data_IF_096945286884
#
_entry.id   IF_096945286884
#
_cell.length_a   1.000
_cell.length_b   1.000
_cell.length_c   1.000
_cell.angle_alpha   90.00
_cell.angle_beta   90.00
_cell.angle_gamma   90.00
#
_symmetry.space_group_name_H-M   'P 1'
#
loop_
_entity.id
_entity.type
_entity.pdbx_description
1 polymer ?
2 non-polymer ?
3 non-polymer ?
4 water ?
#
# COMPACT_ATOMS: atom_id res chain seq x y z
N UNK A 4 -8.73 9.94 -16.77
CA UNK A 4 -7.62 9.06 -16.25
C UNK A 4 -6.26 9.54 -16.73
N UNK A 5 -6.24 10.80 -17.16
CA UNK A 5 -4.99 11.47 -17.53
C UNK A 5 -5.01 12.87 -16.96
N UNK A 6 -3.82 13.41 -16.70
CA UNK A 6 -3.65 14.76 -16.25
C UNK A 6 -2.33 15.24 -16.85
N UNK A 7 -2.27 16.52 -17.19
CA UNK A 7 -1.09 17.14 -17.82
C UNK A 7 -0.78 18.44 -17.12
N UNK A 8 0.48 18.82 -17.07
CA UNK A 8 0.86 20.12 -16.52
C UNK A 8 2.14 20.60 -17.21
N UNK A 9 2.17 21.88 -17.56
CA UNK A 9 3.36 22.46 -18.13
C UNK A 9 3.57 23.87 -17.61
N UNK A 10 4.83 24.24 -17.41
CA UNK A 10 5.14 25.52 -16.82
C UNK A 10 6.61 25.83 -16.93
N UNK A 11 6.94 27.09 -16.69
CA UNK A 11 8.32 27.57 -16.72
C UNK A 11 8.69 28.18 -15.39
N UNK A 12 9.97 28.08 -15.03
CA UNK A 12 10.52 28.65 -13.79
C UNK A 12 11.96 29.01 -14.04
N UNK A 13 12.42 30.09 -13.43
CA UNK A 13 13.80 30.49 -13.57
C UNK A 13 14.63 30.03 -12.37
N UNK A 14 15.75 29.39 -12.63
CA UNK A 14 16.64 29.00 -11.55
C UNK A 14 17.49 30.25 -11.25
N UNK A 15 17.46 30.73 -10.00
CA UNK A 15 18.23 31.94 -9.63
C UNK A 15 19.75 31.88 -9.83
N UNK A 16 20.32 30.67 -9.94
CA UNK A 16 21.79 30.53 -10.07
C UNK A 16 22.30 30.33 -11.51
N UNK A 17 21.41 30.39 -12.51
CA UNK A 17 21.85 30.33 -13.91
C UNK A 17 21.76 28.95 -14.54
N UNK A 18 22.33 28.82 -15.74
CA UNK A 18 22.14 27.62 -16.57
C UNK A 18 22.74 26.32 -16.03
N UNK A 19 24.04 26.33 -15.70
CA UNK A 19 24.70 25.13 -15.17
C UNK A 19 23.94 24.57 -13.99
N UNK A 20 23.54 25.47 -13.08
CA UNK A 20 22.81 25.06 -11.90
C UNK A 20 21.42 24.50 -12.26
N UNK A 21 20.75 25.12 -13.23
CA UNK A 21 19.43 24.68 -13.66
C UNK A 21 19.52 23.27 -14.27
N UNK A 22 20.54 23.04 -15.09
CA UNK A 22 20.80 21.68 -15.67
C UNK A 22 21.00 20.65 -14.56
N UNK A 23 21.82 20.99 -13.56
CA UNK A 23 22.09 20.09 -12.46
C UNK A 23 20.84 19.78 -11.65
N UNK A 24 20.04 20.81 -11.43
CA UNK A 24 18.78 20.72 -10.68
C UNK A 24 17.78 19.75 -11.35
N UNK A 25 17.55 19.93 -12.65
CA UNK A 25 16.57 19.09 -13.36
C UNK A 25 17.05 17.67 -13.56
N UNK A 26 18.37 17.46 -13.48
CA UNK A 26 18.95 16.13 -13.71
C UNK A 26 19.02 15.27 -12.47
N UNK A 27 18.81 15.87 -11.30
CA UNK A 27 18.84 15.13 -10.04
C UNK A 27 17.45 15.17 -9.38
N UNK A 28 16.72 14.03 -9.41
CA UNK A 28 15.37 14.02 -8.87
C UNK A 28 15.29 14.47 -7.41
N UNK A 29 16.29 14.14 -6.61
CA UNK A 29 16.32 14.56 -5.18
C UNK A 29 16.34 16.08 -5.02
N UNK A 30 16.85 16.78 -6.05
CA UNK A 30 16.86 18.26 -6.06
C UNK A 30 15.53 18.77 -6.61
N UNK A 31 15.23 18.37 -7.83
CA UNK A 31 14.01 18.84 -8.53
C UNK A 31 12.72 18.51 -7.78
N UNK A 32 12.64 17.31 -7.20
CA UNK A 32 11.41 16.90 -6.51
C UNK A 32 11.44 17.02 -4.96
N UNK A 33 12.44 17.68 -4.41
CA UNK A 33 12.57 17.82 -2.93
C UNK A 33 11.28 18.35 -2.22
N UNK A 34 10.63 19.35 -2.80
CA UNK A 34 9.45 19.96 -2.18
C UNK A 34 8.13 19.59 -2.83
N UNK A 35 8.14 18.61 -3.71
CA UNK A 35 6.92 18.20 -4.40
C UNK A 35 5.97 17.42 -3.48
N UNK A 36 4.70 17.78 -3.51
CA UNK A 36 3.70 17.14 -2.67
C UNK A 36 2.86 16.16 -3.47
N UNK A 37 2.16 15.29 -2.74
CA UNK A 37 1.22 14.31 -3.28
C UNK A 37 1.87 13.16 -4.00
N UNK A 38 3.19 13.04 -3.84
CA UNK A 38 3.93 11.88 -4.30
C UNK A 38 4.52 11.19 -3.05
N UNK A 39 3.74 10.28 -2.47
CA UNK A 39 4.15 9.66 -1.22
C UNK A 39 5.22 8.59 -1.46
N UNK A 40 6.12 8.43 -0.48
CA UNK A 40 7.14 7.38 -0.54
C UNK A 40 8.14 7.56 -1.67
N UNK A 41 8.33 8.80 -2.08
CA UNK A 41 9.21 9.11 -3.18
C UNK A 41 10.63 8.65 -2.85
N UNK A 42 11.25 7.92 -3.78
CA UNK A 42 12.62 7.50 -3.61
C UNK A 42 13.27 7.25 -4.96
N UNK A 43 14.60 7.13 -4.98
CA UNK A 43 15.38 6.92 -6.20
C UNK A 43 16.75 6.36 -5.92
N UNK A 44 17.28 5.59 -6.88
CA UNK A 44 18.63 5.05 -6.80
C UNK A 44 19.54 5.72 -7.84
N UNK A 45 19.07 6.83 -8.43
CA UNK A 45 19.83 7.56 -9.45
C UNK A 45 19.46 7.11 -10.85
N UNK A 46 18.94 5.88 -10.97
CA UNK A 46 18.53 5.30 -12.25
C UNK A 46 17.03 5.41 -12.48
N UNK A 47 16.26 5.11 -11.45
CA UNK A 47 14.83 5.21 -11.53
C UNK A 47 14.31 5.97 -10.33
N UNK A 48 13.11 6.49 -10.48
CA UNK A 48 12.39 7.17 -9.41
C UNK A 48 11.08 6.44 -9.21
N UNK A 49 10.64 6.32 -7.96
CA UNK A 49 9.39 5.63 -7.67
C UNK A 49 8.67 6.21 -6.46
N UNK A 50 7.39 5.86 -6.33
CA UNK A 50 6.58 6.36 -5.26
C UNK A 50 5.15 5.93 -5.47
N UNK A 51 4.21 6.69 -4.92
CA UNK A 51 2.81 6.35 -5.05
C UNK A 51 1.92 7.57 -4.94
N UNK A 52 0.78 7.53 -5.63
CA UNK A 52 -0.24 8.53 -5.49
C UNK A 52 -1.36 7.91 -4.69
N UNK A 53 -2.10 8.74 -3.95
CA UNK A 53 -3.18 8.25 -3.12
C UNK A 53 -4.54 8.59 -3.71
N UNK A 54 -5.33 7.56 -3.98
CA UNK A 54 -6.71 7.71 -4.43
C UNK A 54 -7.61 7.40 -3.25
N UNK A 55 -8.40 8.39 -2.84
CA UNK A 55 -9.28 8.23 -1.70
C UNK A 55 -10.69 7.84 -2.13
N UNK A 56 -11.14 6.68 -1.66
CA UNK A 56 -12.51 6.28 -1.90
C UNK A 56 -13.15 5.92 -0.59
N UNK A 57 -14.49 5.88 -0.57
CA UNK A 57 -15.15 5.54 0.68
C UNK A 57 -14.82 4.14 1.18
N UNK A 58 -14.74 4.02 2.49
CA UNK A 58 -14.56 2.75 3.17
C UNK A 58 -13.16 2.18 3.08
N UNK A 59 -12.58 2.13 1.88
CA UNK A 59 -11.17 1.73 1.76
C UNK A 59 -10.24 2.84 2.21
N UNK A 60 -10.68 4.08 2.05
CA UNK A 60 -9.89 5.23 2.41
C UNK A 60 -8.81 5.50 1.38
N UNK A 61 -7.62 5.83 1.84
CA UNK A 61 -6.51 6.12 0.93
C UNK A 61 -5.95 4.84 0.33
N UNK A 62 -6.10 4.70 -0.99
CA UNK A 62 -5.56 3.58 -1.72
C UNK A 62 -4.36 4.06 -2.50
N UNK A 63 -3.22 3.42 -2.27
CA UNK A 63 -1.96 3.84 -2.92
C UNK A 63 -1.78 3.15 -4.27
N UNK A 64 -1.48 3.96 -5.29
CA UNK A 64 -1.19 3.48 -6.64
C UNK A 64 0.28 3.77 -6.93
N UNK A 65 1.08 2.72 -7.14
CA UNK A 65 2.49 2.97 -7.34
C UNK A 65 2.82 3.48 -8.75
N UNK A 66 3.98 4.10 -8.86
CA UNK A 66 4.57 4.43 -10.14
C UNK A 66 6.05 4.21 -10.01
N UNK A 67 6.70 4.00 -11.16
CA UNK A 67 8.12 3.89 -11.24
C UNK A 67 8.51 4.38 -12.63
N UNK A 68 9.48 5.28 -12.67
CA UNK A 68 9.92 5.88 -13.93
C UNK A 68 11.45 5.88 -14.06
N UNK A 69 11.90 5.72 -15.29
CA UNK A 69 13.32 5.74 -15.63
C UNK A 69 13.77 7.18 -15.78
N UNK A 70 14.93 7.50 -15.22
CA UNK A 70 15.51 8.84 -15.34
C UNK A 70 16.40 8.84 -16.58
N UNK A 71 16.13 9.75 -17.50
CA UNK A 71 16.88 9.85 -18.75
C UNK A 71 17.50 11.22 -18.86
N UNK A 72 18.82 11.26 -18.91
CA UNK A 72 19.57 12.47 -19.01
C UNK A 72 19.66 12.89 -20.48
N UNK A 73 19.29 14.12 -20.76
CA UNK A 73 19.28 14.64 -22.12
C UNK A 73 20.21 15.86 -22.25
N UNK A 74 20.45 16.31 -23.48
CA UNK A 74 21.40 17.41 -23.64
C UNK A 74 20.98 18.73 -22.95
N UNK A 75 19.68 19.02 -22.89
CA UNK A 75 19.17 20.25 -22.26
C UNK A 75 18.59 20.03 -20.87
N UNK A 76 18.60 18.79 -20.39
CA UNK A 76 18.02 18.51 -19.07
C UNK A 76 17.86 17.03 -18.77
N UNK A 77 16.62 16.59 -18.63
CA UNK A 77 16.33 15.21 -18.25
C UNK A 77 14.87 14.92 -18.45
N UNK A 78 14.54 13.64 -18.53
CA UNK A 78 13.15 13.19 -18.61
C UNK A 78 12.91 12.07 -17.60
N UNK A 79 11.62 11.88 -17.28
CA UNK A 79 11.16 10.66 -16.63
C UNK A 79 10.34 9.92 -17.65
N UNK A 80 10.67 8.66 -17.87
CA UNK A 80 9.92 7.79 -18.75
C UNK A 80 9.35 6.62 -17.95
N UNK A 81 8.00 6.46 -17.96
CA UNK A 81 7.30 5.52 -17.08
C UNK A 81 7.54 4.08 -17.40
N UNK A 82 7.60 3.27 -16.34
CA UNK A 82 7.69 1.83 -16.52
C UNK A 82 6.31 1.22 -16.32
N UNK A 83 6.04 0.16 -17.06
CA UNK A 83 4.79 -0.55 -16.97
C UNK A 83 4.79 -1.40 -15.71
N UNK A 84 3.72 -1.29 -14.92
CA UNK A 84 3.58 -2.11 -13.71
C UNK A 84 2.47 -3.16 -13.95
N UNK A 85 2.29 -4.07 -13.01
CA UNK A 85 1.38 -5.23 -13.26
C UNK A 85 -0.07 -4.82 -13.22
N UNK A 86 -0.94 -5.64 -13.76
CA UNK A 86 -2.37 -5.33 -13.77
C UNK A 86 -3.14 -5.78 -12.51
N UNK A 87 -2.43 -6.40 -11.54
CA UNK A 87 -3.05 -6.92 -10.30
C UNK A 87 -3.69 -5.80 -9.47
N UNK A 88 -3.13 -4.60 -9.59
CA UNK A 88 -3.68 -3.45 -8.90
C UNK A 88 -3.44 -2.23 -9.70
N UNK A 89 -4.29 -1.21 -9.49
CA UNK A 89 -4.18 0.06 -10.18
C UNK A 89 -2.83 0.70 -9.96
N UNK A 90 -2.32 1.37 -10.99
CA UNK A 90 -1.02 2.00 -10.94
C UNK A 90 -1.03 3.26 -11.78
N UNK A 91 0.03 4.06 -11.66
CA UNK A 91 0.13 5.31 -12.38
C UNK A 91 1.43 5.35 -13.20
N UNK A 92 1.32 5.91 -14.41
CA UNK A 92 2.48 6.19 -15.28
C UNK A 92 2.78 7.68 -15.16
N UNK A 93 3.97 8.01 -14.65
CA UNK A 93 4.42 9.38 -14.48
C UNK A 93 5.51 9.70 -15.50
N UNK A 94 5.22 10.63 -16.39
CA UNK A 94 6.18 11.08 -17.41
C UNK A 94 6.47 12.54 -17.20
N UNK A 95 7.67 12.96 -17.58
CA UNK A 95 8.06 14.36 -17.47
C UNK A 95 9.25 14.70 -18.32
N UNK A 96 9.30 15.94 -18.78
CA UNK A 96 10.41 16.43 -19.55
C UNK A 96 10.79 17.81 -19.00
N UNK A 97 12.09 18.06 -18.90
CA UNK A 97 12.59 19.31 -18.38
C UNK A 97 13.76 19.81 -19.20
N UNK A 98 13.80 21.11 -19.45
CA UNK A 98 14.92 21.71 -20.16
C UNK A 98 15.40 22.93 -19.39
N UNK A 99 16.70 23.20 -19.46
CA UNK A 99 17.32 24.37 -18.85
C UNK A 99 17.99 25.13 -19.97
N UNK A 100 17.75 26.43 -20.01
CA UNK A 100 18.26 27.25 -21.09
C UNK A 100 19.17 28.35 -20.58
N UNK A 101 19.57 29.23 -21.49
CA UNK A 101 20.42 30.35 -21.15
C UNK A 101 19.80 31.16 -20.04
N UNK A 102 20.60 31.48 -19.04
CA UNK A 102 20.17 32.32 -17.94
C UNK A 102 19.47 31.57 -16.84
N UNK A 103 19.32 30.26 -17.00
CA UNK A 103 18.68 29.41 -15.99
C UNK A 103 17.18 29.26 -16.16
N UNK A 104 16.65 29.64 -17.30
CA UNK A 104 15.24 29.49 -17.60
C UNK A 104 14.90 28.00 -17.76
N UNK A 106 11.98 24.86 -18.31
CA UNK A 106 10.66 24.49 -18.81
C UNK A 106 10.38 23.08 -18.35
N UNK A 107 9.16 22.86 -17.85
CA UNK A 107 8.72 21.57 -17.40
C UNK A 107 7.41 21.20 -18.06
N UNK A 108 7.25 19.90 -18.35
CA UNK A 108 5.99 19.32 -18.77
C UNK A 108 5.88 17.94 -18.09
N UNK A 109 4.76 17.70 -17.42
CA UNK A 109 4.49 16.41 -16.79
C UNK A 109 3.20 15.83 -17.27
N UNK A 110 3.17 14.51 -17.43
CA UNK A 110 1.94 13.80 -17.82
C UNK A 110 1.72 12.62 -16.89
N UNK A 111 0.46 12.39 -16.50
CA UNK A 111 0.09 11.31 -15.61
C UNK A 111 -1.02 10.53 -16.23
N UNK A 112 -0.94 9.21 -16.13
CA UNK A 112 -1.99 8.34 -16.61
C UNK A 112 -2.27 7.27 -15.53
N UNK A 113 -3.51 7.14 -15.12
CA UNK A 113 -3.89 6.11 -14.14
C UNK A 113 -4.32 4.89 -14.95
N UNK A 114 -3.78 3.73 -14.58
CA UNK A 114 -4.09 2.48 -15.25
C UNK A 114 -4.90 1.61 -14.30
N UNK A 115 -6.17 1.41 -14.60
CA UNK A 115 -7.05 0.64 -13.74
C UNK A 115 -7.02 -0.85 -14.05
N UNK A 116 -7.26 -1.65 -13.02
CA UNK A 116 -7.25 -3.11 -13.14
C UNK A 116 -8.65 -3.60 -13.49
N UNK A 121 -20.36 -5.63 -13.40
CA UNK A 121 -21.75 -5.74 -13.82
C UNK A 121 -22.69 -5.41 -12.64
N UNK A 122 -23.93 -5.04 -12.97
CA UNK A 122 -24.94 -4.70 -11.96
C UNK A 122 -24.80 -3.32 -11.32
N UNK A 123 -25.77 -3.00 -10.45
CA UNK A 123 -25.80 -1.74 -9.68
C UNK A 123 -24.48 -1.60 -8.88
N UNK A 124 -24.13 -2.62 -8.10
CA UNK A 124 -22.88 -2.61 -7.31
C UNK A 124 -21.66 -2.22 -8.16
N UNK A 125 -21.53 -2.85 -9.34
CA UNK A 125 -20.39 -2.58 -10.26
C UNK A 125 -20.42 -1.21 -10.91
N UNK A 126 -21.62 -0.70 -11.18
CA UNK A 126 -21.77 0.62 -11.81
C UNK A 126 -21.38 1.72 -10.81
N UNK A 127 -21.87 1.58 -9.56
CA UNK A 127 -21.56 2.53 -8.48
C UNK A 127 -20.06 2.54 -8.17
N UNK A 128 -19.43 1.37 -8.21
CA UNK A 128 -18.01 1.27 -7.94
C UNK A 128 -17.17 1.95 -9.01
N UNK A 129 -17.51 1.71 -10.27
CA UNK A 129 -16.77 2.31 -11.41
C UNK A 129 -16.86 3.83 -11.40
N UNK A 130 -18.06 4.35 -11.23
CA UNK A 130 -18.30 5.79 -11.19
C UNK A 130 -17.42 6.47 -10.13
N UNK A 132 -14.72 5.22 -8.46
CA UNK A 132 -13.26 5.03 -8.65
C UNK A 132 -12.68 5.95 -9.74
N UNK A 133 -13.35 6.08 -10.89
CA UNK A 133 -12.87 6.94 -11.97
C UNK A 133 -12.79 8.41 -11.52
N UNK A 134 -13.84 8.87 -10.85
CA UNK A 134 -13.90 10.25 -10.35
C UNK A 134 -12.77 10.52 -9.35
N UNK A 135 -12.58 9.59 -8.43
CA UNK A 135 -11.58 9.74 -7.38
C UNK A 135 -10.18 9.76 -7.97
N UNK A 136 -9.91 8.84 -8.90
CA UNK A 136 -8.60 8.75 -9.54
C UNK A 136 -8.31 10.01 -10.35
N UNK A 137 -9.36 10.54 -10.99
CA UNK A 137 -9.24 11.78 -11.75
C UNK A 137 -8.86 12.95 -10.87
N UNK A 138 -9.45 13.00 -9.67
CA UNK A 138 -9.15 14.06 -8.72
C UNK A 138 -7.75 13.97 -8.22
N UNK A 139 -7.27 12.73 -7.99
CA UNK A 139 -5.91 12.49 -7.54
C UNK A 139 -4.89 12.98 -8.57
N UNK A 140 -5.12 12.63 -9.83
CA UNK A 140 -4.22 13.03 -10.89
C UNK A 140 -4.13 14.54 -11.05
N UNK A 141 -5.28 15.22 -11.00
CA UNK A 141 -5.34 16.67 -11.14
C UNK A 141 -4.69 17.37 -9.92
N UNK A 142 -4.91 16.86 -8.71
CA UNK A 142 -4.35 17.49 -7.53
C UNK A 142 -2.81 17.51 -7.63
N UNK A 143 -2.23 16.37 -7.98
CA UNK A 143 -0.77 16.30 -8.07
C UNK A 143 -0.26 17.17 -9.22
N UNK A 144 -0.95 17.14 -10.35
CA UNK A 144 -0.54 17.90 -11.54
C UNK A 144 -0.61 19.41 -11.27
N UNK A 145 -1.73 19.85 -10.71
CA UNK A 145 -1.93 21.25 -10.43
C UNK A 145 -0.99 21.82 -9.39
N UNK A 146 -0.48 20.98 -8.48
CA UNK A 146 0.44 21.45 -7.44
C UNK A 146 1.92 21.41 -7.85
N UNK A 147 2.22 20.82 -9.00
CA UNK A 147 3.62 20.67 -9.43
C UNK A 147 4.41 21.97 -9.52
N UNK A 148 3.84 23.03 -10.13
CA UNK A 148 4.63 24.25 -10.18
C UNK A 148 5.05 24.76 -8.79
N UNK A 149 4.13 24.72 -7.85
CA UNK A 149 4.39 25.09 -6.47
C UNK A 149 5.50 24.22 -5.89
N UNK A 150 5.39 22.91 -6.12
CA UNK A 150 6.37 21.94 -5.61
C UNK A 150 7.75 22.11 -6.19
N UNK A 151 7.86 22.24 -7.50
CA UNK A 151 9.15 22.47 -8.10
C UNK A 151 9.75 23.79 -7.61
N UNK A 152 8.93 24.84 -7.53
CA UNK A 152 9.43 26.14 -7.07
C UNK A 152 9.99 26.04 -5.63
N UNK A 153 9.32 25.25 -4.79
CA UNK A 153 9.77 25.03 -3.41
C UNK A 153 11.17 24.40 -3.33
N UNK A 154 11.62 23.73 -4.37
CA UNK A 154 12.96 23.12 -4.37
C UNK A 154 14.10 24.07 -4.70
N UNK A 155 13.77 25.29 -5.15
CA UNK A 155 14.76 26.25 -5.61
C UNK A 155 15.31 27.12 -4.49
N UNK A 156 16.65 27.30 -4.47
CA UNK A 156 17.37 28.12 -3.52
C UNK A 156 17.39 29.57 -3.95
N UNK A 157 17.69 30.47 -3.02
CA UNK A 157 17.78 31.92 -3.27
C UNK A 157 19.08 32.33 -3.93
N UNK A 158 19.05 33.42 -4.70
CA UNK A 158 20.27 33.98 -5.28
C UNK A 158 21.06 34.68 -4.18
N UNK B 1 -23.44 -8.11 11.93
CA UNK B 1 -21.98 -7.99 12.23
C UNK B 1 -21.16 -9.12 11.62
N UNK B 3 -20.87 -9.76 8.42
CA UNK B 3 -20.27 -9.41 7.14
C UNK B 3 -18.82 -8.96 7.31
N UNK B 4 -18.59 -8.01 8.25
CA UNK B 4 -17.22 -7.42 8.49
C UNK B 4 -16.40 -8.13 9.60
N UNK B 5 -16.87 -9.29 10.04
CA UNK B 5 -16.13 -10.09 11.00
C UNK B 5 -16.14 -11.53 10.58
N UNK B 6 -15.11 -12.26 10.96
CA UNK B 6 -15.06 -13.69 10.74
C UNK B 6 -14.54 -14.34 12.01
N UNK B 7 -14.93 -15.59 12.24
CA UNK B 7 -14.50 -16.35 13.42
C UNK B 7 -14.16 -17.76 12.97
N UNK B 8 -13.15 -18.34 13.59
CA UNK B 8 -12.73 -19.69 13.29
C UNK B 8 -12.15 -20.35 14.54
N UNK B 9 -12.58 -21.57 14.83
CA UNK B 9 -12.05 -22.30 15.95
C UNK B 9 -11.91 -23.76 15.56
N UNK B 10 -10.85 -24.37 16.06
CA UNK B 10 -10.50 -25.73 15.70
C UNK B 10 -9.41 -26.25 16.61
N UNK B 11 -9.14 -27.54 16.51
CA UNK B 11 -8.09 -28.17 17.28
C UNK B 11 -7.14 -28.92 16.36
N UNK B 12 -5.87 -29.00 16.76
CA UNK B 12 -4.88 -29.82 16.08
C UNK B 12 -3.99 -30.46 17.14
N UNK B 13 -3.63 -31.70 16.94
CA UNK B 13 -2.64 -32.36 17.82
C UNK B 13 -1.23 -32.14 17.33
N UNK B 14 -0.33 -31.69 18.21
CA UNK B 14 1.08 -31.64 17.88
C UNK B 14 1.68 -33.02 18.16
N UNK B 15 2.15 -33.70 17.11
CA UNK B 15 2.66 -35.05 17.31
C UNK B 15 3.91 -35.17 18.20
N UNK B 16 4.58 -34.06 18.53
CA UNK B 16 5.76 -34.13 19.43
C UNK B 16 5.48 -33.77 20.91
N UNK B 17 4.21 -33.44 21.24
CA UNK B 17 3.83 -33.21 22.66
C UNK B 17 3.66 -31.76 23.12
N UNK B 18 3.45 -31.60 24.43
CA UNK B 18 3.07 -30.30 25.00
C UNK B 18 4.13 -29.22 24.82
N UNK B 19 5.38 -29.56 25.16
CA UNK B 19 6.48 -28.61 25.04
C UNK B 19 6.58 -28.10 23.60
N UNK B 20 6.54 -29.00 22.63
CA UNK B 20 6.58 -28.63 21.22
C UNK B 20 5.32 -27.80 20.85
N UNK B 21 4.17 -28.22 21.37
CA UNK B 21 2.89 -27.52 21.13
C UNK B 21 2.94 -26.08 21.67
N UNK B 22 3.50 -25.91 22.88
CA UNK B 22 3.60 -24.59 23.47
C UNK B 22 4.51 -23.69 22.65
N UNK B 23 5.65 -24.23 22.21
CA UNK B 23 6.59 -23.45 21.38
C UNK B 23 5.91 -23.04 20.08
N UNK B 24 5.20 -24.00 19.47
CA UNK B 24 4.50 -23.75 18.21
C UNK B 24 3.51 -22.61 18.31
N UNK B 25 2.66 -22.64 19.33
CA UNK B 25 1.63 -21.59 19.44
C UNK B 25 2.22 -20.23 19.87
N UNK B 26 3.45 -20.25 20.40
CA UNK B 26 4.08 -19.02 20.89
C UNK B 26 4.94 -18.27 19.86
N UNK B 27 4.95 -18.77 18.60
CA UNK B 27 5.63 -18.09 17.51
C UNK B 27 4.62 -17.92 16.35
N UNK B 28 3.73 -16.92 16.46
CA UNK B 28 2.64 -16.75 15.50
C UNK B 28 3.05 -16.36 14.11
N UNK B 29 4.08 -15.56 13.95
CA UNK B 29 4.49 -15.16 12.60
C UNK B 29 4.74 -16.42 11.75
N UNK B 30 5.55 -17.34 12.29
CA UNK B 30 5.84 -18.59 11.58
C UNK B 30 4.56 -19.44 11.35
N UNK B 31 3.76 -19.65 12.38
CA UNK B 31 2.56 -20.49 12.23
C UNK B 31 1.54 -19.92 11.22
N UNK B 32 1.27 -18.62 11.33
CA UNK B 32 0.33 -17.95 10.42
C UNK B 32 0.83 -17.89 8.97
N UNK B 33 2.14 -17.95 8.77
CA UNK B 33 2.73 -17.84 7.44
C UNK B 33 2.28 -18.96 6.52
N UNK B 34 1.92 -20.11 7.08
CA UNK B 34 1.42 -21.22 6.30
C UNK B 34 0.06 -20.95 5.67
N UNK B 35 -0.65 -19.92 6.15
CA UNK B 35 -1.94 -19.52 5.56
C UNK B 35 -1.58 -18.63 4.35
N UNK B 36 -1.87 -19.09 3.14
CA UNK B 36 -1.45 -18.37 1.93
C UNK B 36 -2.09 -16.99 1.77
N UNK B 37 -3.29 -16.83 2.31
CA UNK B 37 -4.03 -15.57 2.17
C UNK B 37 -3.58 -14.49 3.13
N UNK B 38 -2.60 -14.81 3.97
CA UNK B 38 -1.98 -13.82 4.77
C UNK B 38 -0.64 -13.50 4.07
N UNK B 39 -0.39 -12.23 3.83
CA UNK B 39 0.84 -11.86 3.16
C UNK B 39 1.71 -10.98 4.04
N UNK B 40 3.02 -11.05 3.79
CA UNK B 40 4.00 -10.22 4.50
C UNK B 40 4.06 -10.39 5.98
N UNK B 41 3.81 -11.61 6.47
CA UNK B 41 3.91 -11.90 7.90
C UNK B 41 5.32 -11.59 8.40
N UNK B 42 5.40 -10.90 9.54
CA UNK B 42 6.68 -10.58 10.16
C UNK B 42 6.43 -10.37 11.66
N UNK B 43 7.49 -10.41 12.45
CA UNK B 43 7.38 -10.33 13.87
C UNK B 43 8.68 -9.90 14.45
N UNK B 44 8.64 -9.26 15.60
CA UNK B 44 9.87 -8.93 16.33
C UNK B 44 9.85 -9.59 17.70
N UNK B 45 9.02 -10.62 17.85
CA UNK B 45 8.89 -11.33 19.11
C UNK B 45 7.89 -10.71 20.05
N UNK B 46 7.65 -9.39 19.91
CA UNK B 46 6.67 -8.69 20.75
C UNK B 46 5.35 -8.53 20.02
N UNK B 47 5.44 -8.29 18.70
CA UNK B 47 4.26 -8.07 17.86
C UNK B 47 4.40 -8.79 16.51
N UNK B 48 3.25 -9.12 15.91
CA UNK B 48 3.21 -9.76 14.59
C UNK B 48 2.35 -8.90 13.68
N UNK B 49 2.71 -8.82 12.42
CA UNK B 49 1.96 -8.01 11.48
C UNK B 49 1.98 -8.62 10.09
N UNK B 50 1.06 -8.14 9.25
CA UNK B 50 0.97 -8.60 7.89
C UNK B 50 -0.17 -7.88 7.18
N UNK B 51 -0.69 -8.49 6.13
CA UNK B 51 -1.78 -7.90 5.40
C UNK B 51 -2.67 -8.93 4.74
N UNK B 52 -3.94 -8.54 4.60
CA UNK B 52 -4.94 -9.31 3.85
C UNK B 52 -5.26 -8.54 2.58
N UNK B 53 -5.56 -9.26 1.51
CA UNK B 53 -5.86 -8.63 0.22
C UNK B 53 -7.33 -8.66 -0.06
N UNK B 54 -7.89 -7.48 -0.33
CA UNK B 54 -9.28 -7.36 -0.72
C UNK B 54 -9.31 -6.97 -2.20
N UNK B 55 -9.96 -7.80 -3.03
CA UNK B 55 -10.04 -7.52 -4.47
C UNK B 55 -11.32 -6.81 -4.87
N UNK B 56 -11.18 -5.63 -5.47
CA UNK B 56 -12.33 -4.88 -5.94
C UNK B 56 -12.14 -4.45 -7.36
N UNK B 57 -13.24 -4.18 -8.08
CA UNK B 57 -13.17 -3.69 -9.44
C UNK B 57 -12.27 -2.45 -9.58
N UNK B 58 -11.54 -2.41 -10.69
CA UNK B 58 -10.72 -1.22 -11.09
C UNK B 58 -9.45 -1.00 -10.25
N UNK B 59 -9.59 -1.00 -8.92
CA UNK B 59 -8.41 -0.87 -8.04
C UNK B 59 -7.68 -2.19 -7.93
N UNK B 60 -8.39 -3.30 -8.12
CA UNK B 60 -7.78 -4.63 -8.03
C UNK B 60 -7.51 -5.04 -6.59
N UNK B 61 -6.30 -5.53 -6.33
CA UNK B 61 -5.93 -6.01 -5.02
C UNK B 61 -5.52 -4.88 -4.08
N UNK B 62 -6.31 -4.72 -3.03
CA UNK B 62 -6.09 -3.70 -2.04
C UNK B 62 -5.68 -4.35 -0.73
N UNK B 63 -4.50 -3.97 -0.25
CA UNK B 63 -3.98 -4.53 0.99
C UNK B 63 -4.52 -3.79 2.21
N UNK B 64 -4.99 -4.58 3.19
CA UNK B 64 -5.39 -4.08 4.49
C UNK B 64 -4.42 -4.66 5.53
N UNK B 65 -3.71 -3.80 6.25
CA UNK B 65 -2.73 -4.24 7.21
C UNK B 65 -3.36 -4.67 8.52
N UNK B 66 -2.59 -5.47 9.26
CA UNK B 66 -2.93 -5.81 10.64
C UNK B 66 -1.67 -5.90 11.46
N UNK B 67 -1.81 -5.64 12.75
CA UNK B 67 -0.71 -5.75 13.67
C UNK B 67 -1.29 -6.14 15.03
N UNK B 68 -0.73 -7.18 15.62
CA UNK B 68 -1.21 -7.67 16.90
C UNK B 68 -0.07 -7.87 17.91
N UNK B 69 -0.38 -7.65 19.19
CA UNK B 69 0.55 -7.93 20.26
C UNK B 69 0.54 -9.44 20.57
N UNK B 70 1.72 -10.02 20.70
CA UNK B 70 1.84 -11.43 21.09
C UNK B 70 1.91 -11.50 22.61
N UNK B 71 0.92 -12.13 23.21
CA UNK B 71 0.88 -12.29 24.66
C UNK B 71 1.03 -13.76 25.03
N UNK B 72 2.10 -14.06 25.76
CA UNK B 72 2.39 -15.43 26.24
C UNK B 72 1.56 -15.68 27.46
N UNK B 73 0.79 -16.75 27.44
CA UNK B 73 -0.08 -17.11 28.54
C UNK B 73 0.42 -18.42 29.15
N UNK B 74 -0.09 -18.79 30.34
CA UNK B 74 0.40 -20.00 30.96
C UNK B 74 0.22 -21.24 30.11
N UNK B 75 -0.85 -21.27 29.32
CA UNK B 75 -1.23 -22.45 28.53
C UNK B 75 -0.93 -22.32 27.03
N UNK B 76 -0.40 -21.17 26.61
CA UNK B 76 -0.07 -20.95 25.18
C UNK B 76 0.23 -19.51 24.83
N UNK B 77 -0.63 -18.92 24.00
CA UNK B 77 -0.45 -17.55 23.58
C UNK B 77 -1.77 -16.93 23.08
N UNK B 78 -1.80 -15.60 23.04
CA UNK B 78 -2.90 -14.87 22.49
C UNK B 78 -2.36 -13.79 21.59
N UNK B 79 -3.18 -13.39 20.63
CA UNK B 79 -2.88 -12.23 19.79
C UNK B 79 -3.90 -11.19 20.13
N UNK B 80 -3.43 -10.02 20.51
CA UNK B 80 -4.30 -8.90 20.83
C UNK B 80 -4.04 -7.76 19.82
N UNK B 81 -5.08 -7.40 19.05
CA UNK B 81 -4.93 -6.44 17.99
C UNK B 81 -4.58 -5.04 18.45
N UNK B 82 -3.71 -4.40 17.70
CA UNK B 82 -3.40 -3.04 17.92
C UNK B 82 -4.31 -2.22 16.99
N UNK B 83 -4.74 -1.08 17.47
CA UNK B 83 -5.55 -0.16 16.68
C UNK B 83 -4.66 0.64 15.73
N UNK B 84 -4.93 0.53 14.44
CA UNK B 84 -4.14 1.22 13.43
C UNK B 84 -4.84 2.54 13.10
N UNK B 85 -4.16 3.42 12.38
CA UNK B 85 -4.74 4.75 12.05
C UNK B 85 -5.91 4.56 11.07
N UNK B 86 -6.84 5.50 11.07
CA UNK B 86 -8.07 5.36 10.28
C UNK B 86 -8.05 5.85 8.83
N UNK B 87 -6.89 6.28 8.31
CA UNK B 87 -6.87 6.87 6.93
C UNK B 87 -7.15 5.82 5.81
N UNK B 88 -6.96 4.54 6.14
CA UNK B 88 -7.28 3.45 5.20
C UNK B 88 -7.79 2.25 5.96
N UNK B 89 -8.47 1.36 5.25
CA UNK B 89 -9.04 0.19 5.88
C UNK B 89 -7.96 -0.70 6.46
N UNK B 90 -8.28 -1.35 7.56
CA UNK B 90 -7.34 -2.24 8.22
C UNK B 90 -8.10 -3.37 8.91
N UNK B 91 -7.35 -4.29 9.49
CA UNK B 91 -7.95 -5.47 10.12
C UNK B 91 -7.41 -5.68 11.52
N UNK B 92 -8.30 -6.13 12.40
CA UNK B 92 -7.96 -6.51 13.76
C UNK B 92 -7.98 -8.03 13.81
N UNK B 93 -6.82 -8.62 14.04
CA UNK B 93 -6.67 -10.04 14.14
C UNK B 93 -6.46 -10.41 15.61
N UNK B 94 -7.41 -11.17 16.14
CA UNK B 94 -7.39 -11.63 17.52
C UNK B 94 -7.28 -13.13 17.52
N UNK B 95 -6.59 -13.68 18.51
CA UNK B 95 -6.49 -15.13 18.61
C UNK B 95 -6.15 -15.60 20.01
N UNK B 96 -6.60 -16.82 20.32
CA UNK B 96 -6.26 -17.48 21.57
C UNK B 96 -5.91 -18.92 21.25
N UNK B 97 -4.86 -19.42 21.88
CA UNK B 97 -4.43 -20.80 21.65
C UNK B 97 -3.92 -21.39 22.95
N UNK B 98 -4.23 -22.68 23.13
CA UNK B 98 -3.80 -23.42 24.32
C UNK B 98 -3.22 -24.74 23.88
N UNK B 99 -2.26 -25.25 24.67
CA UNK B 99 -1.67 -26.56 24.44
C UNK B 99 -1.88 -27.38 25.71
N UNK B 100 -2.51 -28.55 25.55
CA UNK B 100 -2.77 -29.46 26.68
C UNK B 100 -1.64 -30.49 26.78
N UNK B 101 -1.63 -31.26 27.88
CA UNK B 101 -0.68 -32.36 28.02
C UNK B 101 -1.01 -33.37 26.93
N UNK B 102 0.02 -33.93 26.30
CA UNK B 102 -0.17 -34.82 25.16
C UNK B 102 -0.02 -34.05 23.84
N UNK B 103 -0.08 -32.72 23.92
CA UNK B 103 0.19 -31.88 22.75
C UNK B 103 -1.02 -31.47 21.91
N UNK B 104 -2.23 -31.68 22.42
CA UNK B 104 -3.38 -31.22 21.66
C UNK B 104 -3.56 -29.71 21.86
N UNK B 106 -5.68 -26.07 21.02
CA UNK B 106 -7.00 -25.50 20.74
C UNK B 106 -6.81 -24.06 20.23
N UNK B 107 -7.44 -23.74 19.11
CA UNK B 107 -7.30 -22.41 18.50
C UNK B 107 -8.63 -21.74 18.34
N UNK B 108 -8.65 -20.43 18.58
CA UNK B 108 -9.78 -19.60 18.27
C UNK B 108 -9.23 -18.30 17.67
N UNK B 109 -9.79 -17.90 16.54
CA UNK B 109 -9.38 -16.69 15.85
C UNK B 109 -10.59 -15.82 15.52
N UNK B 110 -10.45 -14.51 15.68
CA UNK B 110 -11.49 -13.57 15.29
C UNK B 110 -10.85 -12.48 14.43
N UNK B 111 -11.53 -12.13 13.34
CA UNK B 111 -11.11 -11.08 12.44
C UNK B 111 -12.20 -10.02 12.37
N UNK B 112 -11.79 -8.75 12.46
CA UNK B 112 -12.71 -7.64 12.31
C UNK B 112 -12.12 -6.66 11.33
N UNK B 113 -12.87 -6.36 10.26
CA UNK B 113 -12.44 -5.35 9.30
C UNK B 113 -12.87 -3.98 9.84
N UNK B 114 -11.92 -3.04 9.88
CA UNK B 114 -12.17 -1.65 10.27
C UNK B 114 -12.05 -0.78 9.03
N UNK B 115 -13.18 -0.39 8.47
CA UNK B 115 -13.21 0.43 7.27
C UNK B 115 -13.04 1.90 7.61
N UNK B 116 -12.55 2.67 6.64
CA UNK B 116 -12.36 4.11 6.84
C UNK B 116 -13.68 4.88 6.84
N UNK B 117 -13.70 6.03 7.51
CA UNK B 117 -14.90 6.90 7.54
C UNK B 117 -14.51 8.38 7.39
N UNK B 125 -22.17 6.21 -2.17
CA UNK B 125 -23.53 5.94 -1.70
C UNK B 125 -23.65 4.54 -1.09
N UNK B 126 -24.89 4.10 -0.89
CA UNK B 126 -25.15 2.79 -0.31
C UNK B 126 -24.65 1.64 -1.19
N UNK B 127 -24.75 1.79 -2.52
CA UNK B 127 -24.32 0.75 -3.45
C UNK B 127 -22.83 0.54 -3.38
N UNK B 128 -22.08 1.63 -3.31
CA UNK B 128 -20.64 1.54 -3.22
C UNK B 128 -20.20 0.85 -1.93
N UNK B 129 -20.82 1.21 -0.81
CA UNK B 129 -20.45 0.65 0.48
C UNK B 129 -20.71 -0.86 0.54
N UNK B 130 -21.83 -1.31 -0.06
CA UNK B 130 -22.18 -2.76 -0.06
C UNK B 130 -21.12 -3.59 -0.79
N UNK B 132 -17.85 -2.80 -1.27
CA UNK B 132 -16.64 -2.83 -0.46
C UNK B 132 -16.80 -3.81 0.70
N UNK B 133 -17.96 -3.75 1.35
CA UNK B 133 -18.22 -4.59 2.50
C UNK B 133 -18.30 -6.05 2.10
N UNK B 134 -18.88 -6.32 0.94
CA UNK B 134 -18.95 -7.69 0.43
C UNK B 134 -17.53 -8.23 0.14
N UNK B 135 -16.71 -7.42 -0.52
CA UNK B 135 -15.33 -7.81 -0.86
C UNK B 135 -14.51 -8.05 0.40
N UNK B 136 -14.66 -7.15 1.37
CA UNK B 136 -13.96 -7.29 2.65
C UNK B 136 -14.40 -8.57 3.38
N UNK B 137 -15.70 -8.81 3.44
CA UNK B 137 -16.24 -10.00 4.09
C UNK B 137 -15.75 -11.30 3.47
N UNK B 138 -15.72 -11.35 2.13
CA UNK B 138 -15.24 -12.55 1.42
C UNK B 138 -13.79 -12.83 1.78
N UNK B 139 -12.99 -11.78 1.86
CA UNK B 139 -11.56 -11.88 2.21
C UNK B 139 -11.36 -12.43 3.66
N UNK B 140 -12.12 -11.90 4.62
CA UNK B 140 -12.02 -12.34 6.01
C UNK B 140 -12.39 -13.81 6.09
N UNK B 141 -13.50 -14.19 5.46
CA UNK B 141 -13.94 -15.60 5.47
C UNK B 141 -12.96 -16.55 4.77
N UNK B 142 -12.34 -16.10 3.68
CA UNK B 142 -11.35 -16.93 2.97
C UNK B 142 -10.15 -17.21 3.86
N UNK B 143 -9.69 -16.19 4.56
CA UNK B 143 -8.57 -16.35 5.47
C UNK B 143 -8.95 -17.28 6.64
N UNK B 144 -10.11 -17.01 7.26
CA UNK B 144 -10.62 -17.80 8.38
C UNK B 144 -10.74 -19.29 8.06
N UNK B 145 -11.37 -19.60 6.92
CA UNK B 145 -11.59 -20.98 6.53
C UNK B 145 -10.30 -21.71 6.17
N UNK B 146 -9.27 -20.94 5.85
CA UNK B 146 -7.98 -21.47 5.46
C UNK B 146 -7.03 -21.65 6.66
N UNK B 147 -7.43 -21.17 7.84
CA UNK B 147 -6.54 -21.24 9.04
C UNK B 147 -6.14 -22.65 9.45
N UNK B 148 -7.10 -23.59 9.48
CA UNK B 148 -6.72 -24.97 9.91
C UNK B 148 -5.68 -25.60 9.00
N UNK B 149 -5.92 -25.56 7.70
CA UNK B 149 -4.99 -26.11 6.72
C UNK B 149 -3.61 -25.47 6.88
N UNK B 150 -3.61 -24.13 6.99
CA UNK B 150 -2.38 -23.35 7.12
C UNK B 150 -1.55 -23.72 8.35
N UNK B 151 -2.20 -23.79 9.52
CA UNK B 151 -1.47 -24.18 10.75
C UNK B 151 -1.02 -25.65 10.69
N UNK B 152 -1.87 -26.52 10.15
CA UNK B 152 -1.54 -27.92 10.03
C UNK B 152 -0.30 -28.14 9.14
N UNK B 153 -0.06 -27.23 8.20
CA UNK B 153 1.06 -27.32 7.27
C UNK B 153 2.40 -27.07 7.99
N UNK B 154 2.32 -26.41 9.14
CA UNK B 154 3.48 -26.11 9.95
C UNK B 154 3.81 -27.19 10.96
N UNK B 155 3.03 -28.27 10.99
CA UNK B 155 3.29 -29.38 11.92
C UNK B 155 4.09 -30.52 11.25
N UNK B 156 4.92 -31.24 12.04
CA UNK B 156 5.58 -32.45 11.54
C UNK B 156 4.56 -33.54 11.26
N UNK B 157 4.85 -34.41 10.26
CA UNK B 157 3.93 -35.51 9.95
C UNK B 157 4.16 -36.74 10.84
#
# INVERSE_FOLDING_TARGET
GXILSAEQSFTLRHPHGQAAALAFVREPAAALAGVRFLRGLDSDGEQVWGELLVTVPLLGEVDLPFRSEIVRTPQGAELRPLTLTGERAWVAVSGQATAAEGGEXAFAFQFQAHLATPEAEGWGGAAFEKXVQAAAGRTLERVAKALPEGLAAGLPPA
GXILSAEQSFTLRHPHGQAAALAFVREPAAALAGVRFLRGLDSDGEQVWGELLVTVPLLGEVDLPFRSEIVRTPQGAELRPLTLTGERAWVAVSGQATAAEGGEXAFAFQFQAHLATPEAEGWGGAAFEKXVQAAAGRTLERVAKALPEGLAAGLPPA
#
